data_IF_626331688237
#
_entry.id   IF_626331688237
#
_cell.length_a   1.000
_cell.length_b   1.000
_cell.length_c   1.000
_cell.angle_alpha   90.00
_cell.angle_beta   90.00
_cell.angle_gamma   90.00
#
_symmetry.space_group_name_H-M   'P 1'
#
loop_
_entity.id
_entity.type
_entity.pdbx_description
1 polymer ?
#
# COMPACT_ATOMS: atom_id res chain seq x y z
N UNK A 1 8.48 23.64 20.16
CA UNK A 1 8.37 23.29 20.92
C UNK A 1 8.23 21.87 20.74
N UNK A 2 9.42 21.00 21.00
CA UNK A 2 9.87 19.58 20.59
C UNK A 2 8.79 18.59 21.21
N UNK A 3 7.89 18.21 20.74
CA UNK A 3 7.03 16.84 21.34
C UNK A 3 8.14 15.73 21.93
N UNK A 4 8.51 15.60 23.11
CA UNK A 4 9.14 14.58 23.64
C UNK A 4 8.15 13.26 22.85
N UNK A 5 8.62 12.82 21.73
CA UNK A 5 8.55 11.02 21.46
C UNK A 5 8.99 10.36 22.54
N UNK A 6 7.82 9.76 23.05
CA UNK A 6 8.48 8.58 23.84
C UNK A 6 8.98 7.25 23.04
N UNK A 7 10.07 7.43 23.84
CA UNK A 7 11.20 6.24 23.01
C UNK A 7 11.11 4.84 23.69
N UNK A 8 11.21 3.89 22.57
CA UNK A 8 11.50 2.84 23.93
C UNK A 8 12.85 1.71 22.93
N UNK A 9 12.76 0.86 23.71
CA UNK A 9 14.31 -0.35 23.22
C UNK A 9 13.30 -1.12 22.29
N UNK A 10 13.77 -1.68 20.91
CA UNK A 10 12.93 -2.71 20.51
C UNK A 10 13.88 -3.07 19.71
N UNK A 11 14.00 -4.37 19.30
CA UNK A 11 15.06 -5.49 18.74
C UNK A 11 14.88 -5.16 17.25
N UNK A 12 15.88 -4.44 16.72
CA UNK A 12 15.54 -4.48 14.68
C UNK A 12 16.17 -6.08 14.09
N UNK A 13 15.28 -6.99 13.53
CA UNK A 13 15.37 -8.21 13.25
C UNK A 13 16.66 -8.25 11.73
N UNK A 14 16.82 -6.64 11.39
CA UNK A 14 17.61 -6.58 9.89
C UNK A 14 18.81 -6.31 10.85
N UNK A 15 19.19 -5.65 11.86
CA UNK A 15 20.43 -5.31 12.28
C UNK A 15 20.81 -5.76 13.44
N UNK A 16 20.09 -7.28 13.92
CA UNK A 16 20.38 -7.94 14.84
C UNK A 16 21.25 -7.77 16.29
N UNK A 17 20.14 -6.71 16.65
CA UNK A 17 20.55 -5.43 17.63
C UNK A 17 19.44 -4.68 18.44
N UNK A 18 19.37 -4.63 19.77
CA UNK A 18 18.11 -3.86 20.35
C UNK A 18 18.47 -2.25 19.66
N UNK A 19 17.29 -1.40 18.97
CA UNK A 19 17.60 0.04 18.91
C UNK A 19 16.62 0.75 19.68
N UNK A 20 17.07 2.02 19.53
CA UNK A 20 15.56 3.16 20.04
C UNK A 20 14.78 3.05 19.39
N UNK A 21 13.66 2.69 19.53
CA UNK A 21 12.60 3.32 18.64
C UNK A 21 11.28 4.48 19.24
N UNK A 22 11.07 5.36 18.27
CA UNK A 22 10.15 6.39 18.51
C UNK A 22 8.84 5.90 18.55
N UNK A 23 8.04 6.13 19.37
CA UNK A 23 6.38 5.86 18.85
C UNK A 23 5.58 6.79 18.16
N UNK A 24 4.56 5.94 17.05
CA UNK A 24 4.07 6.29 16.33
C UNK A 24 3.32 7.72 16.75
N UNK A 25 3.57 8.86 15.99
CA UNK A 25 3.04 10.20 16.30
C UNK A 25 1.25 10.00 16.32
N UNK A 26 0.44 10.62 16.48
CA UNK A 26 -0.78 10.85 16.62
C UNK A 26 -1.50 10.41 15.37
N UNK A 27 -1.00 11.22 14.20
CA UNK A 27 -1.66 10.99 12.74
C UNK A 27 -0.79 9.73 12.65
N UNK A 28 0.05 9.09 12.67
CA UNK A 28 0.30 7.67 12.46
C UNK A 28 -0.13 6.89 12.89
N UNK A 29 -0.52 6.86 14.43
CA UNK A 29 -1.74 6.18 14.87
C UNK A 29 -2.91 6.28 13.97
N UNK A 30 -3.28 7.23 14.15
CA UNK A 30 -4.88 7.67 13.53
C UNK A 30 -4.61 6.74 11.92
N UNK A 31 -3.82 7.16 11.27
CA UNK A 31 -3.28 6.22 9.91
C UNK A 31 -3.73 4.54 10.25
N UNK A 32 -2.82 3.94 11.14
CA UNK A 32 -2.31 2.49 11.51
C UNK A 32 -4.27 2.04 11.99
N UNK A 33 -4.89 3.18 12.44
CA UNK A 33 -5.98 2.56 13.23
C UNK A 33 -6.99 2.06 12.24
N UNK A 34 -6.90 2.77 11.28
CA UNK A 34 -8.09 2.51 10.11
C UNK A 34 -7.53 1.25 8.87
N UNK A 35 -8.62 0.10 9.51
CA UNK A 35 -7.93 -1.47 8.52
C UNK A 35 -7.31 -0.93 6.78
N UNK A 36 -7.94 -0.20 6.66
CA UNK A 36 -7.87 -0.39 4.95
C UNK A 36 -6.76 0.77 5.00
N UNK A 37 -7.19 2.27 5.12
CA UNK A 37 -5.85 3.06 4.87
C UNK A 37 -4.57 3.13 5.13
N UNK A 38 -4.13 2.00 5.95
CA UNK A 38 -2.63 1.97 6.80
C UNK A 38 -1.41 1.55 5.20
N UNK A 39 -2.68 0.51 4.35
CA UNK A 39 -1.63 0.37 3.26
C UNK A 39 -1.22 1.19 2.13
N UNK A 40 -1.84 2.02 1.78
CA UNK A 40 -2.07 2.75 0.80
C UNK A 40 -1.08 4.10 0.71
N UNK A 41 -0.41 4.39 -0.11
CA UNK A 41 -0.27 5.87 -0.17
C UNK A 41 -0.85 6.88 -0.30
N UNK A 42 -0.80 7.87 0.44
CA UNK A 42 -1.63 9.02 0.76
C UNK A 42 -1.54 10.01 -0.59
N UNK A 43 -1.02 10.19 -1.66
CA UNK A 43 -0.71 10.74 -2.87
C UNK A 43 -1.08 9.62 -4.32
N UNK A 44 -1.35 8.70 -4.26
CA UNK A 44 -1.38 7.62 -5.58
C UNK A 44 -2.07 6.85 -5.29
N UNK A 45 -2.32 6.14 -4.19
CA UNK A 45 -3.21 4.68 -3.85
C UNK A 45 -2.11 3.70 -4.20
N UNK A 46 -0.69 3.57 -4.55
CA UNK A 46 0.21 2.21 -4.73
C UNK A 46 0.44 2.22 -3.00
N UNK A 47 0.64 0.78 -3.11
CA UNK A 47 1.05 0.03 -1.93
C UNK A 47 2.25 1.24 -0.99
N UNK A 48 1.68 1.23 0.22
CA UNK A 48 3.10 1.63 1.21
C UNK A 48 4.20 0.89 1.12
N UNK A 49 5.26 1.56 1.21
CA UNK A 49 6.56 0.38 1.88
C UNK A 49 6.22 -0.34 2.75
N UNK A 50 5.82 0.49 3.76
CA UNK A 50 5.37 -0.09 5.55
C UNK A 50 4.66 -1.19 4.82
N UNK A 51 3.35 -1.22 4.10
CA UNK A 51 2.61 -2.67 3.79
C UNK A 51 3.43 -3.73 3.45
N UNK A 52 4.91 -3.80 2.21
CA UNK A 52 5.04 -4.85 2.31
C UNK A 52 6.50 -5.19 3.46
N UNK A 53 6.60 -4.67 4.39
CA UNK A 53 7.25 -4.95 5.50
C UNK A 53 6.60 -5.45 6.46
N UNK A 54 5.09 -4.94 6.51
CA UNK A 54 4.34 -5.96 7.49
C UNK A 54 3.76 -7.34 6.97
N UNK A 55 4.16 -7.34 6.18
CA UNK A 55 3.41 -8.90 5.24
C UNK A 55 4.80 -9.52 5.19
N UNK A 56 6.18 -9.29 5.87
CA UNK A 56 7.03 -9.96 5.71
C UNK A 56 7.74 -10.04 7.68
N UNK A 57 7.02 -10.64 8.14
CA UNK A 57 7.43 -10.96 9.67
C UNK A 57 9.08 -12.11 9.55
N UNK A 58 9.58 -12.24 10.85
CA UNK A 58 11.01 -12.86 10.91
C UNK A 58 10.78 -13.59 11.72
N UNK A 59 11.46 -14.29 12.35
CA UNK A 59 11.49 -14.99 13.42
C UNK A 59 12.45 -15.06 14.18
N UNK A 60 12.63 -14.64 15.35
CA UNK A 60 14.14 -13.98 16.32
C UNK A 60 14.15 -14.89 17.66
N UNK A 61 14.75 -15.46 18.13
CA UNK A 61 15.27 -15.72 18.98
C UNK A 61 16.26 -15.02 19.89
N UNK A 62 15.59 -14.46 21.70
CA UNK A 62 16.27 -14.05 22.28
C UNK A 62 17.49 -14.81 23.10
N UNK A 63 18.57 -14.55 23.12
CA UNK A 63 19.79 -14.59 23.73
C UNK A 63 19.66 -14.22 25.55
N UNK A 64 20.33 -14.73 26.30
CA UNK A 64 20.73 -14.48 27.56
C UNK A 64 20.68 -13.45 28.02
N UNK A 65 21.65 -12.40 26.91
CA UNK A 65 22.10 -11.40 27.06
C UNK A 65 21.02 -10.15 27.00
N UNK A 66 19.75 -10.36 26.21
CA UNK A 66 18.78 -9.14 26.17
C UNK A 66 18.99 -9.10 24.73
N UNK A 67 19.99 -9.27 23.62
CA UNK A 67 20.33 -9.63 22.19
C UNK A 67 19.01 -10.63 21.53
N UNK A 68 18.62 -10.41 20.37
CA UNK A 68 18.26 -12.01 20.08
C UNK A 68 18.68 -11.97 18.41
N UNK A 69 18.60 -13.25 18.02
CA UNK A 69 19.46 -13.52 16.52
C UNK A 69 18.18 -13.90 15.84
N UNK A 70 17.95 -13.83 14.45
CA UNK A 70 17.48 -13.90 13.70
C UNK A 70 17.62 -15.65 13.25
N UNK A 71 15.96 -16.52 13.24
CA UNK A 71 16.39 -17.84 12.98
C UNK A 71 16.14 -17.67 11.56
N UNK A 72 16.64 -18.89 11.23
CA UNK A 72 17.00 -19.16 9.35
C UNK A 72 15.73 -20.22 9.19
N UNK A 73 14.72 -20.00 8.51
CA UNK A 73 13.72 -20.73 8.27
C UNK A 73 14.17 -21.77 7.28
N UNK A 74 13.93 -23.32 7.72
CA UNK A 74 14.40 -24.35 6.73
C UNK A 74 13.28 -24.44 5.73
N UNK A 75 13.70 -24.99 4.66
CA UNK A 75 12.13 -25.84 4.00
C UNK A 75 11.55 -26.45 4.26
N UNK A 76 12.36 -27.51 5.68
CA UNK A 76 11.36 -28.56 6.06
C UNK A 76 9.94 -27.72 7.56
N UNK A 77 10.71 -26.23 7.97
CA UNK A 77 9.94 -25.78 9.06
C UNK A 77 8.46 -24.88 7.95
N UNK A 78 8.77 -24.37 6.46
CA UNK A 78 7.62 -23.81 5.95
C UNK A 78 6.82 -24.93 5.31
N UNK A 79 7.24 -26.32 4.75
CA UNK A 79 6.24 -27.57 4.59
C UNK A 79 5.64 -28.20 5.84
N UNK A 80 6.45 -28.37 6.99
CA UNK A 80 5.53 -28.35 8.00
C UNK A 80 4.29 -27.44 8.63
N UNK A 81 4.35 -26.22 8.42
CA UNK A 81 3.35 -25.20 8.30
C UNK A 81 2.18 -25.56 7.27
N UNK A 82 2.78 -25.66 5.88
CA UNK A 82 1.59 -25.97 4.64
C UNK A 82 0.84 -27.47 4.82
N UNK A 83 1.30 -28.49 5.31
CA UNK A 83 0.79 -29.72 5.62
C UNK A 83 -0.31 -29.54 6.96
N UNK A 84 0.21 -28.49 7.85
CA UNK A 84 -0.81 -28.21 8.88
C UNK A 84 -1.97 -27.42 8.18
N UNK A 85 -2.03 -26.27 7.54
CA UNK A 85 -3.05 -25.58 6.67
C UNK A 85 -3.70 -27.08 5.89
N UNK A 86 -3.21 -28.06 4.94
CA UNK A 86 -3.95 -28.69 4.51
C UNK A 86 -4.65 -29.82 5.12
N UNK A 87 -4.40 -30.24 6.64
CA UNK A 87 -4.82 -30.87 7.13
C UNK A 87 -6.17 -29.96 7.64
N UNK A 88 -5.99 -29.02 8.14
CA UNK A 88 -7.18 -28.18 8.29
C UNK A 88 -7.88 -27.49 7.21
N UNK A 89 -8.06 -27.81 6.19
CA UNK A 89 -8.48 -27.98 4.98
C UNK A 89 -9.42 -29.06 4.78
N UNK A 90 -8.68 -30.29 5.09
CA UNK A 90 -9.28 -31.35 4.67
C UNK A 90 -10.19 -31.50 5.91
N UNK A 91 -9.69 -31.06 6.92
CA UNK A 91 -11.60 -31.16 8.42
C UNK A 91 -12.33 -30.35 7.65
N UNK A 92 -12.19 -29.37 6.82
CA UNK A 92 -13.26 -28.20 6.71
C UNK A 92 -14.30 -28.46 5.28
N UNK A 93 -13.40 -29.33 4.59
CA UNK A 93 -13.73 -29.99 3.42
C UNK A 93 -14.69 -31.28 4.23
N UNK A 94 -14.56 -31.96 5.13
CA UNK A 94 -15.05 -32.98 5.76
C UNK A 94 -16.32 -32.56 6.85
N UNK A 95 -15.90 -31.29 7.06
CA UNK A 95 -17.61 -30.33 7.27
C UNK A 95 -18.18 -29.93 6.88
N UNK A 96 -17.78 -29.40 5.77
CA UNK A 96 -18.88 -28.76 4.29
C UNK A 96 -19.43 -29.93 3.61
N UNK A 97 -19.22 -31.04 3.75
CA UNK A 97 -19.89 -32.72 3.44
C UNK A 97 -21.03 -33.18 5.07
N UNK A 98 -21.11 -32.21 5.85
CA UNK A 98 -21.84 -32.47 6.75
C UNK A 98 -21.33 -33.74 7.65
N UNK A 99 -19.68 -34.38 7.70
CA UNK A 99 -19.65 -35.10 8.91
C UNK A 99 -19.33 -34.66 10.15
N UNK A 100 -19.29 -33.66 10.35
CA UNK A 100 -19.56 -33.09 11.75
C UNK A 100 -20.53 -32.64 12.25
N UNK A 101 -21.40 -33.00 11.31
CA UNK A 101 -22.76 -31.97 11.68
C UNK A 101 -22.55 -30.29 11.36
N UNK A 102 -24.03 -29.79 11.62
CA UNK A 102 -24.35 -28.80 10.20
C UNK A 102 -23.79 -27.21 10.52
N UNK A 103 -23.08 -27.18 12.07
CA UNK A 103 -22.59 -25.84 12.42
C UNK A 103 -20.77 -26.01 12.48
N UNK A 104 -20.57 -26.98 12.13
CA UNK A 104 -19.11 -27.39 12.42
C UNK A 104 -18.11 -26.19 11.47
N UNK A 105 -18.64 -26.69 9.73
CA UNK A 105 -17.97 -25.55 8.74
C UNK A 105 -17.87 -24.41 9.40
N UNK A 106 -19.08 -23.44 9.83
CA UNK A 106 -19.13 -22.39 10.49
C UNK A 106 -18.57 -21.94 11.49
N UNK A 107 -18.35 -23.13 12.40
CA UNK A 107 -17.37 -22.66 13.65
C UNK A 107 -15.83 -22.85 13.03
N UNK A 108 -15.50 -23.73 12.23
CA UNK A 108 -14.33 -23.28 11.53
C UNK A 108 -13.87 -22.07 11.22
N UNK A 109 -14.60 -21.65 10.34
CA UNK A 109 -14.47 -19.94 9.59
C UNK A 109 -14.58 -19.20 11.05
N UNK A 110 -15.58 -18.96 11.40
CA UNK A 110 -15.53 -18.31 12.77
C UNK A 110 -14.22 -18.39 13.82
N UNK A 111 -13.36 -19.55 13.98
CA UNK A 111 -12.51 -19.68 14.71
C UNK A 111 -11.20 -19.46 14.11
N UNK A 112 -11.07 -19.39 12.77
CA UNK A 112 -9.61 -19.77 12.06
C UNK A 112 -9.71 -18.31 10.76
N UNK A 113 -10.68 -17.83 10.46
CA UNK A 113 -11.00 -17.39 9.57
C UNK A 113 -11.60 -15.46 9.95
N UNK A 114 -11.52 -14.48 9.05
CA UNK A 114 -12.23 -13.34 9.36
C UNK A 114 -13.07 -13.24 7.96
N UNK A 115 -14.11 -13.25 8.17
CA UNK A 115 -15.41 -13.80 6.77
C UNK A 115 -15.34 -12.33 6.06
N UNK A 116 -15.23 -11.42 6.18
CA UNK A 116 -14.88 -9.82 5.68
C UNK A 116 -13.46 -10.07 4.98
N UNK A 117 -12.11 -10.78 5.40
CA UNK A 117 -10.88 -10.51 4.53
C UNK A 117 -11.00 -11.52 3.86
N UNK A 118 -11.73 -12.29 4.25
CA UNK A 118 -12.04 -13.48 2.98
C UNK A 118 -13.59 -13.24 1.81
N UNK A 119 -14.03 -12.37 1.52
CA UNK A 119 -14.86 -11.64 0.70
C UNK A 119 -16.34 -12.46 0.79
N UNK A 120 -16.48 -12.98 1.77
CA UNK A 120 -17.45 -13.84 1.90
C UNK A 120 -17.38 -15.50 1.13
N UNK A 121 -16.07 -15.53 0.90
CA UNK A 121 -15.78 -17.04 0.03
C UNK A 121 -16.07 -18.10 1.51
N UNK A 122 -16.91 -18.88 1.22
CA UNK A 122 -16.79 -20.11 1.88
C UNK A 122 -16.23 -21.34 1.38
N UNK A 123 -15.87 -21.10 0.07
CA UNK A 123 -15.15 -22.76 -0.54
C UNK A 123 -13.85 -23.06 -0.38
N UNK A 124 -13.42 -24.18 -0.21
CA UNK A 124 -12.59 -25.38 0.50
C UNK A 124 -11.18 -24.46 -0.22
N UNK A 125 -11.12 -23.59 -1.31
CA UNK A 125 -10.00 -23.02 -1.88
C UNK A 125 -9.74 -21.84 -0.91
N UNK A 126 -10.62 -21.11 -0.92
CA UNK A 126 -10.99 -19.44 -0.07
C UNK A 126 -10.57 -20.31 1.22
N UNK A 127 -10.78 -21.17 1.87
CA UNK A 127 -10.56 -21.40 3.17
C UNK A 127 -8.78 -21.69 3.25
N UNK A 128 -8.34 -22.31 2.75
CA UNK A 128 -7.01 -22.82 2.19
C UNK A 128 -6.36 -21.31 2.20
N UNK A 129 -6.28 -20.54 0.98
CA UNK A 129 -5.85 -19.93 0.63
C UNK A 129 -5.55 -18.44 1.58
N UNK A 130 -6.51 -18.58 2.86
CA UNK A 130 -6.60 -18.06 3.96
C UNK A 130 -5.74 -18.40 5.48
N UNK A 131 -6.29 -20.07 5.40
CA UNK A 131 -5.18 -20.47 6.52
C UNK A 131 -3.46 -20.75 6.40
N UNK A 132 -3.31 -20.89 5.35
CA UNK A 132 -2.02 -21.01 4.49
C UNK A 132 -1.09 -20.14 5.57
N UNK A 133 -0.64 -19.37 4.81
CA UNK A 133 0.02 -18.45 5.50
C UNK A 133 -0.29 -18.44 6.98
N UNK A 134 -1.13 -17.91 7.69
CA UNK A 134 -1.32 -18.16 9.17
C UNK A 134 -0.77 -19.19 10.00
N UNK A 135 -0.52 -20.48 8.91
CA UNK A 135 -0.47 -22.02 9.44
C UNK A 135 1.25 -21.87 9.22
N UNK A 136 1.61 -21.19 8.01
CA UNK A 136 2.82 -21.35 8.30
C UNK A 136 3.86 -20.19 9.21
N UNK A 137 2.96 -18.91 9.18
CA UNK A 137 3.73 -18.20 10.32
C UNK A 137 3.42 -18.50 11.73
N UNK A 138 2.31 -19.26 12.03
CA UNK A 138 2.32 -19.82 13.28
C UNK A 138 3.19 -21.01 13.46
N UNK A 139 3.30 -21.85 12.73
CA UNK A 139 4.63 -23.34 12.60
C UNK A 139 5.77 -22.29 12.81
N UNK A 140 6.36 -21.12 12.37
CA UNK A 140 7.36 -20.68 12.53
C UNK A 140 7.55 -20.09 13.80
N UNK A 141 6.61 -19.64 14.24
CA UNK A 141 6.31 -19.04 15.74
C UNK A 141 6.66 -19.95 16.41
N UNK A 142 6.84 -21.37 16.23
CA UNK A 142 7.33 -22.52 17.68
C UNK A 142 8.95 -22.11 17.86
N UNK A 143 9.44 -21.30 16.91
CA UNK A 143 10.79 -21.70 16.89
C UNK A 143 11.38 -20.28 17.66
N UNK A 144 10.95 -19.88 17.69
CA UNK A 144 11.03 -18.27 18.39
C UNK A 144 10.15 -17.19 18.53
N UNK A 145 10.15 -16.09 18.79
CA UNK A 145 9.62 -15.14 18.91
C UNK A 145 9.05 -14.28 17.26
N UNK A 146 7.80 -13.98 16.94
CA UNK A 146 8.01 -12.73 15.48
C UNK A 146 8.07 -11.70 15.71
N UNK A 147 8.80 -11.29 15.01
CA UNK A 147 9.41 -9.90 14.84
C UNK A 147 9.18 -9.25 13.19
N UNK A 148 8.49 -7.93 13.71
CA UNK A 148 8.53 -8.08 12.07
C UNK A 148 9.77 -7.10 11.71
N UNK A 149 9.90 -7.42 10.18
CA UNK A 149 11.02 -6.66 9.52
C UNK A 149 10.96 -4.84 9.88
N UNK A 150 12.24 -4.16 9.97
CA UNK A 150 12.18 -2.62 10.20
C UNK A 150 12.13 -1.73 9.01
N UNK A 151 12.57 -3.03 7.61
CA UNK A 151 13.14 -2.17 6.99
C UNK A 151 12.93 -3.46 5.29
N UNK A 152 12.97 -2.79 4.31
CA UNK A 152 12.40 -3.58 3.23
C UNK A 152 13.46 -4.76 2.83
N UNK A 153 13.06 -5.63 2.28
CA UNK A 153 13.69 -6.85 1.62
C UNK A 153 14.43 -6.12 0.77
N UNK A 154 16.11 -6.94 0.98
CA UNK A 154 17.37 -6.91 0.45
C UNK A 154 17.94 -5.20 0.74
N UNK A 155 17.11 -4.24 1.37
CA UNK A 155 18.05 -2.74 1.65
C UNK A 155 18.62 -2.98 2.38
N UNK A 156 19.74 -1.72 2.41
CA UNK A 156 21.03 -1.67 3.00
C UNK A 156 20.88 -1.65 4.52
N UNK A 157 21.63 -1.91 5.74
CA UNK A 157 21.23 -1.49 7.06
C UNK A 157 21.17 -0.06 7.52
N UNK A 158 22.08 0.64 6.37
CA UNK A 158 22.24 2.00 6.57
C UNK A 158 20.59 2.80 5.91
N UNK A 159 20.27 2.22 4.89
CA UNK A 159 18.83 2.55 3.96
C UNK A 159 17.80 3.54 5.29
N UNK A 160 16.95 4.27 4.20
CA UNK A 160 16.28 5.44 4.99
C UNK A 160 14.83 4.19 5.31
N UNK A 161 14.30 4.27 6.56
CA UNK A 161 13.28 3.36 6.54
C UNK A 161 11.81 3.31 6.21
N UNK A 162 11.30 2.41 5.75
CA UNK A 162 9.85 2.43 5.15
C UNK A 162 9.24 3.06 5.79
N UNK A 163 8.72 4.13 4.58
CA UNK A 163 7.38 5.22 4.55
C UNK A 163 6.61 4.20 5.40
N UNK A 164 5.29 5.05 6.76
CA UNK A 164 3.73 4.07 7.03
C UNK A 164 3.24 4.94 5.93
N UNK A 165 3.51 6.23 5.38
CA UNK A 165 2.63 7.13 4.57
C UNK A 165 2.60 7.13 3.28
N UNK A 166 3.87 6.77 2.43
CA UNK A 166 3.91 6.83 1.31
C UNK A 166 4.53 5.45 0.49
N UNK A 167 4.31 5.59 -0.56
CA UNK A 167 5.01 4.38 -1.62
C UNK A 167 6.47 4.84 -1.33
N UNK A 168 7.33 3.90 -2.40
CA UNK A 168 8.77 4.20 -2.63
C UNK A 168 8.92 5.43 -3.17
N UNK A 169 7.70 5.56 -4.74
CA UNK A 169 8.00 6.76 -5.68
C UNK A 169 7.26 8.14 -4.96
N UNK A 170 6.99 8.27 -3.54
CA UNK A 170 7.09 9.46 -2.89
C UNK A 170 7.15 9.79 -1.73
N UNK A 171 7.99 8.51 -0.78
CA UNK A 171 9.03 8.54 -0.53
C UNK A 171 10.22 9.65 -0.22
N UNK A 172 10.05 11.05 0.21
CA UNK A 172 11.34 11.74 0.02
C UNK A 172 12.61 11.41 0.69
N UNK A 173 12.57 10.71 1.21
CA UNK A 173 14.18 9.74 1.99
C UNK A 173 14.75 8.86 1.02
N UNK A 174 14.11 8.66 -0.11
CA UNK A 174 14.74 7.72 -1.11
C UNK A 174 15.24 7.97 -2.40
N UNK A 175 14.67 9.19 -2.42
CA UNK A 175 16.02 10.17 -3.56
C UNK A 175 15.29 11.47 -3.85
N UNK A 176 16.15 12.15 -4.86
CA UNK A 176 16.03 13.52 -5.54
C UNK A 176 14.60 13.32 -6.28
N UNK A 177 14.15 12.22 -7.12
CA UNK A 177 13.06 11.92 -8.20
C UNK A 177 11.53 11.31 -7.32
N UNK A 178 11.85 10.66 -5.99
CA UNK A 178 10.62 10.75 -4.87
C UNK A 178 10.11 12.25 -4.61
N UNK A 179 11.57 12.93 -4.23
CA UNK A 179 11.37 14.01 -3.06
C UNK A 179 10.25 14.67 -4.02
N UNK A 180 10.75 14.78 -5.71
CA UNK A 180 10.07 16.07 -6.64
C UNK A 180 8.36 14.89 -6.63
N UNK A 181 8.64 13.69 -6.75
CA UNK A 181 7.02 13.18 -7.04
C UNK A 181 6.40 13.95 -5.58
N UNK A 182 6.82 13.83 -4.55
CA UNK A 182 6.09 13.83 -3.16
C UNK A 182 5.74 15.63 -3.43
N UNK A 183 6.73 16.31 -3.31
CA UNK A 183 5.78 17.95 -3.70
C UNK A 183 5.02 18.36 -4.78
N UNK A 184 5.49 17.58 -5.88
CA UNK A 184 4.42 17.53 -7.42
C UNK A 184 2.80 17.02 -6.71
N UNK A 185 2.80 16.09 -6.25
CA UNK A 185 1.33 15.50 -6.07
C UNK A 185 0.82 15.82 -4.36
N UNK A 186 1.42 16.11 -3.86
CA UNK A 186 1.36 16.60 -2.47
C UNK A 186 0.32 18.19 -2.60
N UNK A 187 0.39 18.96 -3.20
CA UNK A 187 0.06 20.29 -3.69
C UNK A 187 -1.81 19.77 -4.47
N UNK A 188 -1.67 18.64 -4.75
CA UNK A 188 -3.37 18.02 -4.98
C UNK A 188 -4.24 17.31 -4.23
N UNK A 189 -3.17 16.92 -2.83
CA UNK A 189 -4.40 16.00 -1.80
C UNK A 189 -5.42 16.17 -1.46
N UNK A 190 -5.77 17.61 -1.89
CA UNK A 190 -7.35 17.91 -1.34
C UNK A 190 -8.37 17.61 -2.58
N UNK A 191 -7.84 17.37 -3.71
CA UNK A 191 -8.68 17.51 -4.73
C UNK A 191 -8.31 15.58 -5.21
N UNK A 192 -7.16 15.01 -4.87
CA UNK A 192 -7.31 13.36 -4.37
C UNK A 192 -8.26 13.05 -3.90
N UNK A 193 -8.12 13.76 -2.29
CA UNK A 193 -9.62 13.17 -1.37
C UNK A 193 -10.65 13.15 -1.52
N UNK A 194 -11.42 14.74 -2.64
CA UNK A 194 -12.43 15.24 -2.76
C UNK A 194 -12.84 14.08 -3.81
N UNK A 195 -11.98 13.55 -4.83
CA UNK A 195 -12.13 12.13 -6.00
C UNK A 195 -12.51 11.26 -5.13
N UNK A 196 -11.53 11.10 -4.36
CA UNK A 196 -12.23 9.41 -3.62
C UNK A 196 -13.37 9.62 -3.01
N UNK A 197 -13.57 10.44 -2.58
CA UNK A 197 -15.10 10.82 -1.57
C UNK A 197 -16.17 10.54 -2.84
N UNK A 198 -16.06 11.57 -4.18
CA UNK A 198 -16.75 11.09 -5.14
C UNK A 198 -17.08 10.12 -5.63
N UNK A 199 -16.33 9.39 -6.48
CA UNK A 199 -16.38 7.86 -6.66
C UNK A 199 -17.16 7.37 -5.68
N UNK A 200 -16.67 7.59 -4.17
CA UNK A 200 -17.26 6.14 -3.36
C UNK A 200 -18.79 6.61 -3.53
N UNK A 201 -19.19 8.00 -3.19
CA UNK A 201 -20.86 8.68 -2.72
C UNK A 201 -21.39 7.61 -4.10
N UNK A 202 -20.90 7.70 -5.88
CA UNK A 202 -21.17 6.87 -6.75
C UNK A 202 -21.43 6.12 -6.95
N UNK A 203 -20.49 5.01 -6.62
CA UNK A 203 -20.68 3.54 -6.04
C UNK A 203 -21.28 3.27 -5.03
N UNK A 204 -21.77 3.81 -4.05
CA UNK A 204 -22.53 3.39 -3.02
C UNK A 204 -24.08 3.58 -3.67
N UNK A 205 -24.48 5.01 -4.18
CA UNK A 205 -25.76 5.23 -5.06
C UNK A 205 -25.98 3.86 -5.77
N UNK A 206 -25.07 3.26 -6.76
CA UNK A 206 -25.60 2.33 -7.64
C UNK A 206 -24.89 1.31 -7.28
N UNK A 207 -25.04 1.46 -6.03
CA UNK A 207 -24.70 -0.47 -5.47
C UNK A 207 -23.69 -1.27 -6.12
N UNK A 208 -22.32 -0.23 -6.91
CA UNK A 208 -21.52 -0.70 -7.65
C UNK A 208 -19.86 -1.11 -6.73
N UNK A 209 -20.35 -0.42 -5.38
CA UNK A 209 -19.06 -0.70 -4.11
C UNK A 209 -19.68 -0.61 -2.74
N UNK A 210 -19.06 -1.34 -2.11
CA UNK A 210 -19.46 -2.15 -1.24
C UNK A 210 -18.69 -1.59 0.13
N UNK A 211 -17.56 -0.79 0.50
CA UNK A 211 -16.94 -0.04 0.86
C UNK A 211 -15.80 -1.02 2.16
N UNK A 212 -15.65 -1.83 2.48
CA UNK A 212 -15.21 -3.15 2.62
C UNK A 212 -14.17 -3.87 2.11
N UNK A 213 -14.20 -4.17 0.66
CA UNK A 213 -13.21 -4.82 0.41
C UNK A 213 -11.71 -4.05 -0.15
N UNK A 214 -10.73 -4.49 0.23
CA UNK A 214 -9.81 -3.63 -0.09
C UNK A 214 -9.26 -3.32 -1.70
N UNK A 215 -9.69 -4.27 -2.31
CA UNK A 215 -9.36 -4.32 -3.84
C UNK A 215 -10.25 -3.05 -4.34
N UNK A 216 -11.55 -2.68 -3.86
CA UNK A 216 -12.26 -1.39 -3.87
C UNK A 216 -11.51 -0.44 -3.22
N UNK A 217 -10.91 -0.63 -2.47
CA UNK A 217 -9.93 1.11 -2.04
C UNK A 217 -9.11 1.25 -2.91
N UNK A 218 -8.43 -0.19 -3.30
CA UNK A 218 -7.05 0.39 -4.35
C UNK A 218 -8.10 0.46 -5.74
N UNK A 219 -8.59 0.35 -6.07
CA UNK A 219 -9.88 0.98 -7.68
C UNK A 219 -10.00 2.51 -7.53
N UNK A 220 -10.37 2.59 -5.93
CA UNK A 220 -11.04 3.83 -6.02
C UNK A 220 -9.79 4.96 -6.07
N UNK A 221 -9.11 4.85 -4.98
CA UNK A 221 -7.82 5.23 -5.06
C UNK A 221 -6.96 5.23 -6.46
N UNK A 222 -6.45 4.56 -7.08
CA UNK A 222 -6.38 4.71 -8.56
C UNK A 222 -6.74 5.11 -9.66
N UNK A 223 -8.47 5.48 -9.51
CA UNK A 223 -9.18 6.20 -10.08
C UNK A 223 -9.25 7.59 -9.86
N UNK A 224 -9.34 8.10 -8.58
CA UNK A 224 -9.14 9.59 -8.16
C UNK A 224 -7.32 9.65 -8.74
N UNK A 225 -6.42 8.78 -8.27
CA UNK A 225 -5.27 9.82 -8.62
C UNK A 225 -5.14 9.70 -10.59
N UNK A 226 -5.59 8.58 -11.29
CA UNK A 226 -5.55 8.79 -12.91
C UNK A 226 -6.76 10.30 -12.44
N UNK A 227 -7.46 10.36 -12.19
CA UNK A 227 -8.59 11.74 -12.44
C UNK A 227 -7.74 12.57 -12.01
N UNK A 228 -6.62 13.07 -11.16
CA UNK A 228 -6.11 14.45 -10.64
C UNK A 228 -5.37 14.43 -12.34
N UNK A 229 -4.42 13.16 -12.18
CA UNK A 229 -3.04 13.16 -13.33
C UNK A 229 -4.17 14.08 -15.00
N UNK A 230 -5.34 13.50 -14.99
CA UNK A 230 -5.86 13.69 -16.28
C UNK A 230 -6.69 15.03 -16.36
N UNK A 231 -6.77 15.71 -15.15
CA UNK A 231 -7.26 16.64 -14.99
C UNK A 231 -5.75 18.39 -14.86
N UNK A 232 -4.86 17.36 -14.33
CA UNK A 232 -3.86 18.40 -14.02
C UNK A 232 -2.25 18.11 -14.92
N UNK A 233 -3.04 17.21 -16.46
CA UNK A 233 -1.64 17.00 -17.07
C UNK A 233 -2.04 17.91 -17.78
N UNK A 234 -0.80 19.23 -18.06
CA UNK A 234 -0.45 20.21 -18.52
C UNK A 234 -0.94 20.46 -20.05
N UNK A 235 -0.87 19.17 -20.90
CA UNK A 235 -0.89 19.08 -22.32
C UNK A 235 -2.59 19.72 -22.48
N UNK A 236 -3.48 18.91 -21.33
CA UNK A 236 -5.01 19.06 -21.81
C UNK A 236 -5.30 20.66 -21.47
N UNK A 237 -4.85 21.09 -20.25
CA UNK A 237 -5.11 22.34 -20.15
C UNK A 237 -4.64 23.42 -20.18
N UNK A 238 -3.00 23.67 -20.96
CA UNK A 238 -2.45 23.72 -21.46
C UNK A 238 -3.05 24.63 -23.00
N UNK A 239 -3.99 23.17 -23.63
CA UNK A 239 -4.79 23.18 -24.78
C UNK A 239 -5.81 24.22 -24.63
N UNK A 240 -6.43 23.91 -23.35
CA UNK A 240 -7.63 24.84 -23.34
C UNK A 240 -7.10 26.33 -22.67
N UNK A 241 -6.16 26.77 -22.15
CA UNK A 241 -5.54 27.70 -22.12
C UNK A 241 -5.32 28.92 -23.32
N UNK A 242 -4.68 27.88 -24.25
CA UNK A 242 -4.26 28.48 -25.95
C UNK A 242 -5.13 28.59 -26.92
N UNK A 243 -6.43 27.87 -26.35
CA UNK A 243 -7.51 28.10 -27.05
C UNK A 243 -8.08 29.19 -26.96
N UNK A 244 -7.63 29.64 -25.50
CA UNK A 244 -8.90 30.81 -25.11
C UNK A 244 -7.72 31.94 -25.70
N UNK A 245 -6.61 31.94 -26.02
CA UNK A 245 -6.38 33.01 -26.41
C UNK A 245 -5.42 34.52 -25.93
N UNK A 246 -5.89 34.71 -24.83
CA UNK A 246 -5.69 35.63 -23.51
C UNK A 246 -4.75 35.55 -23.01
N UNK A 247 -4.04 34.35 -22.41
CA UNK A 247 -3.10 34.21 -20.61
C UNK A 247 -1.85 34.45 -21.55
N UNK A 248 -0.89 34.75 -20.59
CA UNK A 248 0.33 34.85 -21.17
C UNK A 248 1.20 33.37 -20.86
N UNK A 249 2.26 33.23 -21.05
CA UNK A 249 2.95 31.76 -20.61
C UNK A 249 3.18 31.70 -18.51
N UNK A 250 3.65 33.18 -18.15
CA UNK A 250 3.51 33.56 -16.93
C UNK A 250 2.04 33.11 -15.92
N UNK A 251 0.79 33.68 -16.66
CA UNK A 251 -0.45 33.21 -16.11
C UNK A 251 -0.41 32.16 -16.35
N UNK A 252 -0.45 30.95 -17.42
CA UNK A 252 -0.54 30.16 -17.47
C UNK A 252 0.01 28.95 -16.22
N UNK A 253 1.73 29.45 -15.94
CA UNK A 253 2.14 29.13 -15.11
C UNK A 253 1.99 29.27 -13.78
N UNK A 254 0.90 30.00 -13.40
CA UNK A 254 0.80 30.82 -12.22
C UNK A 254 -0.69 29.60 -12.28
N UNK A 255 -1.40 29.58 -12.76
CA UNK A 255 -2.76 28.56 -12.63
C UNK A 255 -2.30 27.35 -12.73
N UNK A 256 -1.57 26.94 -13.47
CA UNK A 256 -1.48 25.56 -13.25
C UNK A 256 -0.27 25.11 -12.12
N UNK A 257 0.32 26.10 -11.37
CA UNK A 257 1.19 26.15 -10.74
C UNK A 257 2.52 25.05 -10.60
N UNK A 258 2.82 25.49 -12.06
CA UNK A 258 4.12 24.42 -12.70
C UNK A 258 5.22 25.96 -13.20
N UNK A 259 6.28 25.73 -13.33
CA UNK A 259 7.73 26.62 -13.91
C UNK A 259 7.13 26.81 -15.24
N UNK A 260 7.54 28.40 -15.44
CA UNK A 260 7.62 29.02 -17.03
C UNK A 260 8.16 28.01 -17.67
N UNK A 261 8.96 28.01 -17.32
CA UNK A 261 9.96 26.80 -18.42
C UNK A 261 8.98 25.49 -18.43
N UNK A 262 8.38 24.62 -17.66
CA UNK A 262 7.63 23.32 -17.67
C UNK A 262 6.30 24.15 -18.78
N UNK A 263 5.74 25.31 -19.19
CA UNK A 263 4.82 26.03 -19.84
C UNK A 263 5.54 25.81 -21.48
N UNK A 264 6.70 26.77 -21.34
CA UNK A 264 7.03 26.76 -22.69
C UNK A 264 7.78 25.51 -23.44
N UNK A 265 8.01 24.35 -22.19
CA UNK A 265 8.26 22.72 -23.02
C UNK A 265 7.19 22.27 -23.28
N UNK A 266 6.53 22.22 -22.92
CA UNK A 266 4.92 21.69 -23.12
C UNK A 266 4.45 22.07 -24.26
N UNK A 267 4.52 23.37 -24.59
CA UNK A 267 4.24 23.96 -25.85
C UNK A 267 4.88 23.74 -27.01
N UNK A 268 6.21 23.45 -26.60
CA UNK A 268 7.56 23.03 -27.80
C UNK A 268 6.92 21.40 -28.26
N UNK A 269 6.72 21.15 -27.16
CA UNK A 269 5.71 19.47 -27.43
C UNK A 269 4.78 19.23 -28.30
N UNK A 270 4.16 20.23 -28.00
CA UNK A 270 2.76 19.85 -28.90
C UNK A 270 2.90 20.74 -29.82
N UNK A 271 3.71 21.43 -30.46
CA UNK A 271 3.92 22.10 -31.89
C UNK A 271 4.40 20.94 -32.59
N UNK A 272 5.47 20.29 -31.64
CA UNK A 272 5.74 19.21 -32.84
C UNK A 272 5.03 17.92 -33.25
N UNK A 273 4.19 17.71 -32.23
CA UNK A 273 3.50 16.38 -31.74
C UNK A 273 2.40 17.24 -33.29
N UNK A 274 1.95 18.18 -33.40
CA UNK A 274 0.80 19.41 -34.47
C UNK A 274 1.59 18.71 -35.51
N UNK A 275 2.69 19.19 -35.70
CA UNK A 275 3.90 18.99 -36.86
C UNK A 275 3.70 18.23 -37.24
N UNK A 276 3.73 17.30 -36.59
CA UNK A 276 4.03 15.40 -36.89
C UNK A 276 2.84 14.78 -37.89
N UNK A 277 1.64 15.02 -36.94
CA UNK A 277 0.23 14.82 -37.24
C UNK A 277 0.19 15.34 -38.77
N UNK A 278 0.23 16.63 -38.95
CA UNK A 278 -0.02 17.25 -40.40
C UNK A 278 0.64 16.56 -41.26
N UNK A 279 1.92 16.05 -40.94
CA UNK A 279 2.76 15.30 -41.82
C UNK A 279 2.09 14.03 -42.45
N UNK A 280 1.40 12.85 -41.52
CA UNK A 280 1.25 12.20 -41.89
C UNK A 280 -0.78 12.09 -42.52
N UNK A 281 -1.48 13.41 -41.97
CA UNK A 281 -2.15 12.97 -42.63
C UNK A 281 -2.22 14.05 -44.42
N UNK A 282 -1.13 13.97 -44.95
CA UNK A 282 -0.94 14.58 -46.26
C UNK A 282 -0.17 12.97 -46.95
N UNK A 283 0.09 12.20 -46.66
CA UNK A 283 0.45 11.29 -47.60
C UNK A 283 -0.57 10.18 -47.23
#
# INVERSE_FOLDING_TARGET
>A
MAKNTETYLAFDPVLERMVIQSEATGRMRAKLSDNHAWCFCELCGNLTEYSEVRSAPVVVKRLKNGNAKRVHLTEKMILSGIKRAQKLAERYSEALSGKYGPFEAAHMIARYCDIVEMRADRSLEGFLEYIEPKMILREQARHGEIAWATRLAKSHPDSAKPSKLYCESHNPRRGITSRRAYQRDRRFIWEYRALMEQIWSHGFKNSTLSGWDIEEHAYVRREAYRQVKALRSPTSMLDDFLSKGTMTQAEIARELGISRQAVSAAIKRRDIKNAKKAIVNVA
#
